data_IF_978416549880
#
_entry.id   IF_978416549880
#
_cell.length_a   1.000
_cell.length_b   1.000
_cell.length_c   1.000
_cell.angle_alpha   90.00
_cell.angle_beta   90.00
_cell.angle_gamma   90.00
#
_symmetry.space_group_name_H-M   'P 1'
#
loop_
_entity.id
_entity.type
_entity.pdbx_description
1 polymer ?
#
# COMPACT_ATOMS: atom_id res chain seq x y z
N UNK A 1 12.31 -12.63 9.86
CA UNK A 1 13.41 -13.28 9.30
C UNK A 1 14.09 -12.29 7.76
N UNK A 2 14.56 -11.30 8.46
CA UNK A 2 15.48 -10.71 6.87
C UNK A 2 16.66 -11.49 6.58
N UNK A 3 17.21 -10.93 5.08
CA UNK A 3 17.80 -11.02 4.82
C UNK A 3 17.71 -12.04 3.47
N UNK A 4 16.73 -12.71 3.14
CA UNK A 4 16.15 -14.32 1.92
C UNK A 4 15.90 -13.19 0.75
N UNK A 5 16.10 -12.45 0.01
CA UNK A 5 16.13 -11.88 -0.81
C UNK A 5 16.79 -12.16 -2.27
N UNK A 6 18.38 -12.26 -1.94
CA UNK A 6 19.02 -13.06 -2.96
C UNK A 6 18.76 -14.39 -2.74
N UNK A 7 19.29 -14.95 -3.81
CA UNK A 7 19.29 -16.64 -3.99
C UNK A 7 20.29 -17.01 -4.36
N UNK A 8 21.28 -16.53 -4.89
CA UNK A 8 22.55 -17.17 -5.31
C UNK A 8 24.13 -16.75 -4.57
N UNK A 9 23.62 -15.51 -3.53
CA UNK A 9 24.72 -14.94 -2.44
C UNK A 9 24.33 -15.28 -1.19
N UNK A 10 24.72 -16.52 -0.51
CA UNK A 10 24.90 -16.54 0.73
C UNK A 10 25.23 -14.96 1.42
N UNK A 11 24.16 -15.16 2.42
CA UNK A 11 24.46 -13.53 3.70
C UNK A 11 24.17 -13.97 5.41
N UNK A 12 24.94 -13.46 5.88
CA UNK A 12 24.95 -13.89 7.37
C UNK A 12 24.71 -13.11 8.03
N UNK A 13 23.65 -12.95 9.19
CA UNK A 13 23.49 -12.10 10.01
C UNK A 13 24.45 -11.42 10.89
N UNK A 14 24.07 -10.10 10.87
CA UNK A 14 25.03 -9.24 11.57
C UNK A 14 24.53 -8.66 13.14
N UNK A 15 25.86 -8.67 13.80
CA UNK A 15 25.66 -7.81 14.98
C UNK A 15 25.82 -6.42 15.39
N UNK A 16 25.46 -5.75 16.35
CA UNK A 16 25.02 -4.18 15.98
C UNK A 16 25.85 -3.18 15.41
N UNK A 17 27.39 -3.95 15.71
CA UNK A 17 28.62 -3.54 15.04
C UNK A 17 29.03 -3.30 13.42
N UNK A 18 28.94 -4.17 12.89
CA UNK A 18 28.73 -4.49 11.33
C UNK A 18 27.46 -4.07 10.82
N UNK A 19 26.60 -4.20 11.62
CA UNK A 19 25.13 -3.50 10.79
C UNK A 19 25.24 -2.16 10.79
N UNK A 20 25.82 -1.07 11.75
CA UNK A 20 26.48 0.62 11.57
C UNK A 20 27.98 0.29 10.47
N UNK A 21 28.56 -0.07 10.60
CA UNK A 21 29.54 -0.42 9.39
C UNK A 21 29.22 -0.24 8.17
N UNK A 22 28.05 -1.49 8.24
CA UNK A 22 27.67 -1.02 6.63
C UNK A 22 26.64 -0.18 6.38
N UNK A 23 25.77 0.76 6.76
CA UNK A 23 24.99 1.45 7.02
C UNK A 23 25.88 2.58 6.72
N UNK A 24 27.03 3.39 7.44
CA UNK A 24 27.96 4.14 7.19
C UNK A 24 28.00 3.90 5.54
N UNK A 25 29.35 2.90 5.53
CA UNK A 25 29.73 2.85 4.11
C UNK A 25 28.68 3.12 3.13
N UNK A 26 27.80 2.56 3.30
CA UNK A 26 26.78 2.87 2.10
C UNK A 26 26.29 4.52 2.19
N UNK A 27 25.77 4.84 2.77
CA UNK A 27 25.19 6.33 2.82
C UNK A 27 27.06 7.10 2.44
N UNK A 28 28.56 7.05 3.01
CA UNK A 28 29.07 7.18 2.31
C UNK A 28 29.16 7.03 0.90
N UNK A 29 29.16 6.02 0.24
CA UNK A 29 29.24 5.98 -1.48
C UNK A 29 28.39 6.51 -1.77
N UNK A 30 26.69 6.86 -1.00
CA UNK A 30 25.75 7.03 -2.08
C UNK A 30 25.65 8.57 -1.90
N UNK A 31 26.36 9.29 -0.96
CA UNK A 31 26.57 10.75 -0.53
C UNK A 31 27.38 11.43 -1.76
N UNK A 32 28.47 10.59 -1.90
CA UNK A 32 29.44 10.88 -2.79
C UNK A 32 29.05 11.18 -4.28
N UNK A 33 27.69 10.25 -4.86
CA UNK A 33 27.17 10.18 -5.98
C UNK A 33 25.91 11.11 -5.71
N UNK A 34 24.97 11.40 -5.16
CA UNK A 34 24.34 11.99 -4.84
C UNK A 34 24.42 13.14 -3.76
N UNK A 35 24.75 14.35 -4.28
CA UNK A 35 25.20 15.15 -2.73
C UNK A 35 24.14 16.14 -1.90
N UNK A 36 22.78 15.90 -3.06
CA UNK A 36 21.10 16.06 -2.21
C UNK A 36 20.52 15.01 -1.19
N UNK A 37 21.27 13.73 -1.12
CA UNK A 37 20.79 12.62 -0.96
C UNK A 37 20.18 12.57 0.71
N UNK A 38 18.71 12.48 0.48
CA UNK A 38 17.93 12.26 1.81
C UNK A 38 17.09 10.77 1.95
N UNK A 39 17.88 10.21 3.30
CA UNK A 39 17.76 8.65 3.02
C UNK A 39 17.33 9.04 4.93
N UNK A 40 16.79 7.40 5.18
CA UNK A 40 16.18 6.93 6.81
C UNK A 40 16.66 6.10 6.95
N UNK A 41 17.26 5.60 8.14
CA UNK A 41 17.19 4.30 8.35
C UNK A 41 16.53 3.69 9.92
N UNK A 42 15.71 3.13 9.28
CA UNK A 42 14.32 2.88 10.41
C UNK A 42 14.76 2.53 11.83
N UNK A 43 14.20 2.70 12.41
CA UNK A 43 14.42 2.62 14.09
C UNK A 43 14.81 0.85 14.48
N UNK A 44 15.49 0.33 15.56
CA UNK A 44 14.84 -0.85 15.95
C UNK A 44 15.09 -0.87 17.25
N UNK A 45 14.11 -1.33 17.81
CA UNK A 45 14.02 -1.66 19.51
C UNK A 45 15.53 -1.75 20.09
N UNK A 46 16.33 -0.91 21.35
CA UNK A 46 17.33 -0.88 21.58
C UNK A 46 18.38 -2.07 22.20
N UNK A 47 17.11 -3.19 22.30
CA UNK A 47 18.04 -4.49 22.67
C UNK A 47 18.21 -5.76 21.70
N UNK A 48 17.68 -5.21 20.67
CA UNK A 48 18.00 -5.98 18.97
C UNK A 48 19.21 -6.46 18.85
N UNK A 49 20.23 -7.27 18.88
CA UNK A 49 21.64 -7.43 18.73
C UNK A 49 22.23 -8.42 17.32
N UNK A 50 20.58 -8.74 16.63
CA UNK A 50 21.15 -9.33 15.48
C UNK A 50 20.49 -8.97 14.51
N UNK A 51 20.95 -8.70 13.47
CA UNK A 51 19.94 -8.03 12.06
C UNK A 51 20.26 -9.05 10.85
N UNK A 52 19.52 -9.55 9.82
CA UNK A 52 19.09 -10.43 9.41
C UNK A 52 19.87 -9.51 7.84
N UNK A 53 19.02 -8.04 7.75
CA UNK A 53 19.32 -7.31 6.28
C UNK A 53 18.83 -5.90 6.96
N UNK A 54 19.42 -4.87 6.14
CA UNK A 54 19.59 -3.65 6.49
C UNK A 54 18.49 -2.98 5.52
N UNK A 55 17.41 -2.22 5.78
CA UNK A 55 16.68 -1.29 4.87
C UNK A 55 16.71 -0.22 4.98
N UNK A 56 17.15 0.74 4.17
CA UNK A 56 17.64 2.23 3.73
C UNK A 56 16.94 2.73 2.68
N UNK A 57 15.77 3.38 3.32
CA UNK A 57 14.99 4.17 2.81
C UNK A 57 15.63 5.58 1.59
N UNK A 58 15.38 5.75 0.69
CA UNK A 58 15.85 6.84 0.24
C UNK A 58 14.74 7.40 -0.70
N UNK A 59 14.55 8.93 -0.36
CA UNK A 59 13.89 9.78 -1.15
C UNK A 59 14.21 9.67 -2.73
N UNK A 60 12.95 9.22 -3.52
CA UNK A 60 13.26 9.39 -5.06
C UNK A 60 13.96 10.16 -5.77
N UNK A 61 13.61 11.04 -5.34
CA UNK A 61 13.85 12.36 -6.23
C UNK A 61 15.16 12.79 -6.26
N UNK A 62 15.56 12.35 -5.24
CA UNK A 62 17.41 12.98 -4.71
C UNK A 62 18.13 11.05 -4.78
N UNK A 63 18.02 10.68 -5.54
CA UNK A 63 18.58 9.29 -6.05
C UNK A 63 17.93 9.32 -7.45
N UNK A 64 17.83 10.09 -8.81
CA UNK A 64 16.82 9.91 -9.99
C UNK A 64 17.52 7.96 -10.58
N UNK A 65 18.55 8.03 -11.00
CA UNK A 65 18.95 7.18 -11.61
C UNK A 65 19.62 6.52 -10.95
N UNK A 66 19.29 5.78 -9.69
CA UNK A 66 19.98 4.69 -9.01
C UNK A 66 18.85 3.15 -9.67
N UNK A 67 19.32 2.16 -10.04
CA UNK A 67 18.72 1.07 -10.42
C UNK A 67 20.38 -0.05 -10.16
N UNK A 68 19.68 -1.07 -10.77
CA UNK A 68 20.79 -2.17 -10.69
C UNK A 68 22.27 -1.89 -10.90
N UNK A 69 22.51 -1.59 -12.46
CA UNK A 69 23.82 -1.15 -12.75
C UNK A 69 24.70 0.00 -12.09
N UNK A 70 23.42 1.18 -11.33
CA UNK A 70 24.13 1.93 -10.63
C UNK A 70 24.84 1.43 -9.16
N UNK A 71 23.96 0.57 -8.63
CA UNK A 71 24.17 -0.38 -7.63
C UNK A 71 26.14 -1.36 -7.90
N UNK A 72 25.53 -1.93 -9.03
CA UNK A 72 26.72 -2.60 -9.53
C UNK A 72 27.70 -1.96 -9.63
N UNK A 73 28.01 -0.83 -10.52
CA UNK A 73 29.25 0.46 -10.07
C UNK A 73 29.17 0.60 -9.06
N UNK A 74 28.86 1.16 -8.10
CA UNK A 74 28.79 1.59 -7.07
C UNK A 74 29.59 0.70 -5.69
N UNK A 75 28.92 -0.48 -6.00
CA UNK A 75 29.54 -1.17 -4.15
C UNK A 75 30.11 -2.56 -4.57
N UNK A 76 30.08 -2.80 -6.56
CA UNK A 76 30.83 -4.01 -6.67
C UNK A 76 29.88 -5.70 -5.97
N UNK A 77 28.48 -5.60 -5.64
CA UNK A 77 27.95 -6.91 -4.82
C UNK A 77 28.05 -8.21 -5.86
N UNK A 78 27.84 -9.46 -5.74
CA UNK A 78 27.55 -10.91 -5.78
C UNK A 78 26.35 -10.73 -7.18
N UNK A 79 25.59 -10.16 -5.97
CA UNK A 79 24.30 -10.09 -6.73
C UNK A 79 23.58 -9.13 -6.00
N UNK A 80 22.55 -7.93 -7.24
CA UNK A 80 21.33 -7.64 -7.38
C UNK A 80 20.18 -8.32 -7.65
N UNK A 81 19.38 -7.91 -6.68
CA UNK A 81 17.77 -8.05 -6.78
C UNK A 81 17.11 -6.63 -6.66
N UNK A 82 15.86 -6.83 -7.78
CA UNK A 82 15.13 -5.59 -8.20
C UNK A 82 13.32 -6.07 -8.01
N UNK A 83 12.91 -5.46 -6.93
CA UNK A 83 11.21 -5.19 -7.21
C UNK A 83 10.80 -4.33 -6.85
N UNK A 84 9.63 -3.70 -7.30
CA UNK A 84 8.76 -2.65 -6.79
C UNK A 84 9.59 -1.56 -6.40
N UNK A 85 10.84 -1.14 -6.95
CA UNK A 85 11.63 0.23 -6.46
C UNK A 85 12.50 0.02 -5.06
N UNK A 86 12.24 -1.96 -4.48
CA UNK A 86 13.37 -2.22 -3.58
C UNK A 86 14.42 -2.95 -4.54
N UNK A 87 15.69 -2.60 -4.21
CA UNK A 87 16.97 -2.96 -4.97
C UNK A 87 17.68 -3.52 -3.23
N UNK A 88 17.63 -4.80 -3.44
CA UNK A 88 18.15 -6.03 -2.56
C UNK A 88 19.69 -6.00 -3.43
N UNK A 89 20.73 -6.22 -2.43
CA UNK A 89 21.96 -6.17 -2.55
C UNK A 89 22.89 -6.92 -1.59
N UNK A 90 24.37 -7.36 -1.35
CA UNK A 90 25.30 -7.83 -0.85
C UNK A 90 26.25 -7.38 -0.36
N UNK A 91 26.98 -6.55 0.47
CA UNK A 91 27.72 -5.93 1.07
C UNK A 91 28.35 -6.62 2.09
N UNK A 92 29.94 -7.27 1.71
CA UNK A 92 30.56 -8.09 3.34
C UNK A 92 29.49 -9.22 3.83
N UNK A 93 28.59 -9.88 2.95
CA UNK A 93 28.06 -11.20 2.90
C UNK A 93 26.59 -10.52 3.83
N UNK A 94 26.42 -9.38 4.13
CA UNK A 94 25.61 -9.01 4.67
C UNK A 94 24.13 -8.49 3.32
N UNK A 95 23.12 -8.69 3.53
CA UNK A 95 22.08 -8.21 2.67
C UNK A 95 21.51 -6.81 2.89
N UNK A 96 22.03 -5.65 2.26
CA UNK A 96 21.51 -4.42 2.24
C UNK A 96 20.19 -3.96 1.21
N UNK A 97 18.76 -3.27 1.75
CA UNK A 97 17.90 -3.31 0.96
C UNK A 97 17.67 -1.62 1.00
N UNK A 98 18.11 -1.14 -0.40
CA UNK A 98 17.30 0.48 -0.66
C UNK A 98 16.16 0.46 -1.31
N UNK A 99 15.25 0.92 -0.20
CA UNK A 99 14.18 1.15 -0.87
C UNK A 99 13.71 2.26 -1.05
N UNK A 100 13.48 2.93 -2.55
CA UNK A 100 13.25 4.12 -2.95
C UNK A 100 11.12 4.39 -2.48
N UNK A 101 11.87 5.64 -1.83
CA UNK A 101 10.23 5.95 -1.96
C UNK A 101 10.14 7.36 -2.25
N UNK A 102 8.77 7.65 -3.03
CA UNK A 102 8.30 8.93 -3.39
C UNK A 102 8.31 10.32 -2.04
N UNK A 103 8.59 11.21 -2.47
CA UNK A 103 8.29 12.76 -1.56
C UNK A 103 7.26 12.61 -0.89
N UNK A 104 5.88 12.57 -1.65
CA UNK A 104 4.73 12.43 -0.80
C UNK A 104 4.25 11.11 -0.21
N UNK A 105 5.55 10.56 -0.02
CA UNK A 105 4.86 9.42 0.85
C UNK A 105 5.82 9.42 2.09
N UNK A 106 6.65 10.10 1.99
CA UNK A 106 8.44 10.23 2.82
C UNK A 106 7.95 10.06 4.15
N UNK A 107 6.58 11.13 4.65
CA UNK A 107 6.63 11.21 6.01
C UNK A 107 5.75 9.93 6.60
N UNK A 108 5.18 9.55 6.04
CA UNK A 108 4.11 7.98 6.71
C UNK A 108 4.82 6.93 6.29
N UNK A 109 5.97 6.70 5.04
CA UNK A 109 7.03 6.01 5.37
C UNK A 109 7.94 5.82 6.79
N UNK A 110 8.48 6.73 6.97
CA UNK A 110 9.14 7.10 7.91
C UNK A 110 8.80 6.27 9.73
N UNK A 111 7.39 6.73 9.53
CA UNK A 111 6.81 6.23 10.58
C UNK A 111 5.72 5.09 10.53
N UNK A 112 5.51 4.22 9.15
CA UNK A 112 5.27 3.30 8.89
C UNK A 112 6.06 1.73 9.06
N UNK A 113 7.05 2.30 8.74
CA UNK A 113 8.55 1.18 8.41
C UNK A 113 9.26 1.25 9.72
N UNK A 114 9.03 2.08 10.95
CA UNK A 114 9.68 2.83 11.97
C UNK A 114 9.62 1.28 13.22
N UNK A 115 10.36 1.34 13.57
CA UNK A 115 10.62 0.68 15.25
C UNK A 115 10.10 -0.90 15.18
N UNK A 116 10.28 -1.76 14.13
CA UNK A 116 10.67 -3.30 13.57
C UNK A 116 9.04 -3.83 13.80
N UNK A 117 8.37 -3.80 12.99
CA UNK A 117 7.03 -4.28 12.84
C UNK A 117 5.66 -3.82 13.85
N UNK A 118 5.89 -2.60 14.40
CA UNK A 118 4.50 -1.79 14.71
C UNK A 118 3.98 -1.11 13.58
N UNK A 119 4.33 -1.31 11.98
CA UNK A 119 3.59 -0.92 11.04
C UNK A 119 2.94 -1.67 10.84
N UNK A 120 3.34 -2.92 11.01
CA UNK A 120 2.21 -4.48 10.58
C UNK A 120 0.90 -4.16 11.58
N UNK A 121 1.68 -4.64 12.76
CA UNK A 121 0.62 -4.60 13.93
C UNK A 121 -0.15 -3.15 14.14
N UNK A 122 -0.17 -2.22 13.87
CA UNK A 122 -0.88 -0.76 13.94
C UNK A 122 -1.49 -1.03 12.20
N UNK A 123 -0.63 -1.26 11.89
CA UNK A 123 -1.69 -1.87 10.33
C UNK A 123 -2.96 -2.62 10.63
N UNK A 124 -3.19 -3.70 11.28
CA UNK A 124 -4.29 -5.00 11.63
C UNK A 124 -5.04 -4.07 12.66
N UNK A 125 -4.73 -2.75 13.74
CA UNK A 125 -6.13 -2.05 14.41
C UNK A 125 -6.45 -1.42 13.04
N UNK A 126 -5.78 -0.26 12.41
CA UNK A 126 -6.48 0.21 11.18
C UNK A 126 -7.43 -0.63 10.06
N UNK A 127 -6.95 -1.83 10.22
CA UNK A 127 -8.10 -2.67 9.35
C UNK A 127 -8.85 -3.47 10.03
N UNK A 128 -9.33 -3.42 11.32
CA UNK A 128 -10.24 -3.36 12.53
C UNK A 128 -11.04 -2.38 12.19
N UNK A 129 -10.34 -1.07 12.36
CA UNK A 129 -11.48 -0.05 12.29
C UNK A 129 -12.06 0.36 10.37
N UNK A 130 -11.41 -0.69 9.75
CA UNK A 130 -11.93 -0.56 7.97
C UNK A 130 -11.20 0.36 7.34
N UNK A 131 -9.88 0.53 7.84
CA UNK A 131 -8.91 1.68 7.32
C UNK A 131 -7.77 0.82 6.82
N UNK A 132 -6.81 1.28 5.84
CA UNK A 132 -5.64 0.72 5.46
C UNK A 132 -4.84 1.79 6.03
N UNK A 133 -3.65 1.41 6.71
CA UNK A 133 -2.54 2.26 7.31
C UNK A 133 -1.65 1.22 6.56
N UNK A 134 -0.32 2.49 5.99
CA UNK A 134 0.63 2.06 5.48
C UNK A 134 1.80 2.86 4.96
N UNK A 135 2.59 2.85 4.31
CA UNK A 135 3.30 4.33 3.27
C UNK A 135 2.91 5.33 3.24
N UNK A 136 1.64 4.54 2.52
CA UNK A 136 0.94 6.22 1.53
C UNK A 136 0.25 6.99 2.37
N UNK A 137 0.05 6.46 3.70
CA UNK A 137 -0.66 7.05 4.73
C UNK A 137 -1.94 6.34 5.31
N UNK A 138 -3.11 6.96 5.78
CA UNK A 138 -4.36 6.14 6.30
C UNK A 138 -5.71 6.14 4.59
N UNK A 139 -5.76 5.31 4.47
CA UNK A 139 -6.75 5.24 3.25
C UNK A 139 -8.05 4.71 3.76
N UNK A 140 -8.88 4.85 3.10
CA UNK A 140 -10.44 3.98 3.35
C UNK A 140 -10.65 3.49 1.97
N UNK A 141 -11.21 1.50 2.08
CA UNK A 141 -11.87 1.49 0.64
C UNK A 141 -12.61 1.00 0.64
N UNK A 142 -13.59 1.76 -0.97
CA UNK A 142 -15.40 1.99 -0.33
C UNK A 142 -15.61 0.62 -1.46
N UNK A 143 -16.74 0.05 -1.41
CA UNK A 143 -17.05 -0.87 -1.96
C UNK A 143 -18.80 -0.44 -1.97
N UNK A 144 -19.32 -0.78 -3.38
CA UNK A 144 -20.98 -0.68 -3.86
C UNK A 144 -21.74 -1.01 -3.38
N UNK A 145 -22.54 -0.46 -2.11
CA UNK A 145 -23.54 -1.45 -1.80
C UNK A 145 -23.01 -2.37 -0.37
N UNK A 146 -22.39 -2.32 0.01
CA UNK A 146 -21.38 -3.25 1.52
C UNK A 146 -21.20 -4.25 0.38
N UNK A 147 -21.15 -4.61 -0.91
CA UNK A 147 -20.70 -5.83 -1.64
C UNK A 147 -19.14 -5.60 -1.59
N UNK A 148 -18.57 -6.38 -1.21
CA UNK A 148 -17.40 -6.39 -1.76
C UNK A 148 -16.91 -7.20 -2.93
N UNK A 149 -17.54 -7.51 -3.69
CA UNK A 149 -17.18 -7.85 -5.06
C UNK A 149 -16.99 -6.35 -5.87
N UNK A 150 -17.31 -5.09 -5.63
CA UNK A 150 -17.60 -4.33 -6.60
C UNK A 150 -16.92 -3.10 -5.64
N UNK A 151 -15.37 -3.11 -6.31
CA UNK A 151 -14.56 -1.49 -5.39
C UNK A 151 -14.86 -0.39 -6.22
N UNK A 152 -15.38 0.10 -5.30
CA UNK A 152 -15.39 2.04 -6.11
C UNK A 152 -13.88 2.61 -6.18
N UNK A 153 -13.36 2.48 -5.16
CA UNK A 153 -11.55 3.20 -5.01
C UNK A 153 -11.29 2.88 -3.52
N UNK A 154 -9.83 3.42 -3.60
CA UNK A 154 -9.25 3.46 -2.59
C UNK A 154 -8.80 4.83 -2.40
N UNK A 155 -9.59 6.25 -1.18
CA UNK A 155 -9.29 6.71 -1.13
C UNK A 155 -8.26 7.03 0.04
N UNK A 156 -7.66 8.12 -0.19
CA UNK A 156 -6.49 8.83 0.88
C UNK A 156 -7.16 9.49 2.15
N UNK A 157 -7.45 8.99 3.16
CA UNK A 157 -7.57 9.96 4.15
C UNK A 157 -6.86 10.81 4.84
N UNK A 158 -5.34 10.62 5.03
CA UNK A 158 -4.58 11.48 5.70
C UNK A 158 -3.31 11.12 5.19
N UNK A 159 -2.27 11.91 5.49
CA UNK A 159 -0.71 11.96 4.66
C UNK A 159 -0.11 12.39 6.36
N UNK A 160 -0.95 13.00 7.48
CA UNK A 160 0.03 13.35 8.39
C UNK A 160 -0.04 12.17 9.17
N UNK A 161 1.52 11.35 9.53
CA UNK A 161 1.46 10.46 10.04
C UNK A 161 1.29 10.49 11.90
N UNK A 162 1.47 11.74 12.38
CA UNK A 162 1.02 12.26 13.88
C UNK A 162 -0.71 11.75 13.99
N UNK A 163 -1.40 12.59 13.13
CA UNK A 163 -2.81 12.50 13.11
C UNK A 163 -3.38 11.16 13.07
N UNK A 164 -2.69 10.20 12.22
CA UNK A 164 -3.39 8.85 11.49
C UNK A 164 -2.81 8.27 12.81
N UNK A 165 -1.56 8.42 13.89
CA UNK A 165 -1.19 7.48 15.03
C UNK A 165 -2.51 8.02 15.84
N UNK A 166 -2.77 9.35 16.44
CA UNK A 166 -3.31 10.06 17.56
C UNK A 166 -4.68 9.11 17.15
N UNK A 167 -5.51 8.85 15.29
CA UNK A 167 -6.87 8.54 15.06
C UNK A 167 -7.29 6.59 15.27
N UNK A 168 -5.87 6.07 15.68
CA UNK A 168 -5.72 4.92 15.68
C UNK A 168 -5.75 4.43 17.29
N UNK A 169 -5.17 5.37 18.11
CA UNK A 169 -5.57 5.33 19.26
C UNK A 169 -3.97 5.64 19.91
N UNK A 170 -2.76 5.65 19.59
CA UNK A 170 -1.77 5.84 19.60
C UNK A 170 -0.92 7.00 19.99
N UNK A 171 -0.61 7.07 21.11
CA UNK A 171 0.78 8.30 21.78
C UNK A 171 1.50 8.69 20.61
N UNK A 172 1.48 9.61 19.94
CA UNK A 172 2.66 9.97 18.75
C UNK A 172 3.82 10.35 19.30
N UNK A 173 3.92 11.13 20.80
CA UNK A 173 4.73 11.54 20.95
C UNK A 173 6.11 10.44 21.86
N UNK A 174 4.78 9.30 22.65
CA UNK A 174 6.08 8.31 23.06
C UNK A 174 6.04 7.39 21.60
N UNK A 175 5.59 7.47 21.09
CA UNK A 175 6.21 6.87 19.89
C UNK A 175 7.41 7.38 19.46
N UNK A 176 7.61 8.43 19.62
CA UNK A 176 8.71 9.21 18.97
C UNK A 176 9.90 8.97 20.20
N UNK A 177 9.93 8.62 20.93
CA UNK A 177 10.89 8.25 22.08
C UNK A 177 11.68 6.55 21.73
N UNK A 178 10.95 5.83 21.28
CA UNK A 178 11.17 4.76 20.26
C UNK A 178 11.14 4.05 21.72
N UNK A 179 11.83 2.55 21.64
CA UNK A 179 11.11 1.23 22.62
C UNK A 179 12.72 0.62 23.00
N UNK A 180 13.02 0.21 24.44
CA UNK A 180 14.02 -0.52 24.72
C UNK A 180 14.00 -1.87 24.22
N UNK A 181 12.81 -2.45 24.50
CA UNK A 181 12.52 -3.76 24.45
C UNK A 181 11.54 -4.20 22.95
N UNK A 182 11.20 -5.47 22.56
CA UNK A 182 10.29 -5.70 21.98
C UNK A 182 9.22 -5.90 22.79
N UNK A 183 9.15 -6.20 24.09
CA UNK A 183 8.04 -6.23 24.55
C UNK A 183 7.20 -4.43 25.25
N UNK A 184 8.31 -3.28 25.26
CA UNK A 184 7.55 -2.62 25.69
C UNK A 184 7.17 -1.91 24.19
N UNK A 185 7.69 -2.52 22.62
CA UNK A 185 6.69 -1.74 21.81
C UNK A 185 5.40 -2.66 21.42
N UNK A 186 5.46 -3.98 22.16
CA UNK A 186 4.00 -4.85 22.37
C UNK A 186 2.93 -4.14 23.06
N UNK A 187 3.85 -3.60 24.17
CA UNK A 187 2.75 -2.93 25.31
C UNK A 187 2.37 -1.97 24.41
N UNK A 188 2.82 -0.89 23.78
CA UNK A 188 2.37 0.27 23.12
C UNK A 188 1.43 0.01 22.21
N UNK A 189 1.81 -1.18 21.71
CA UNK A 189 0.26 -1.77 20.91
C UNK A 189 -0.64 -1.82 21.13
N UNK A 190 -0.93 -2.44 22.41
CA UNK A 190 -1.67 -3.13 23.26
C UNK A 190 -2.38 -1.62 24.27
N UNK A 191 -2.05 -1.12 24.61
CA UNK A 191 -2.28 0.20 25.01
C UNK A 191 -3.13 0.79 24.23
N UNK A 192 -3.19 1.23 22.90
CA UNK A 192 -3.86 1.58 21.94
C UNK A 192 -5.52 1.58 22.13
N UNK A 193 -5.89 2.63 22.63
CA UNK A 193 -7.43 2.99 22.46
C UNK A 193 -8.50 2.27 21.51
N UNK A 194 -7.89 2.15 20.39
CA UNK A 194 -8.38 1.35 19.81
C UNK A 194 -7.78 -0.13 19.57
N UNK A 195 -7.35 -0.55 20.48
CA UNK A 195 -6.60 -2.37 20.38
C UNK A 195 -8.22 -3.23 20.39
N UNK A 196 -8.32 -4.08 19.93
CA UNK A 196 -9.05 -5.26 19.91
C UNK A 196 -8.54 -6.73 19.07
N UNK A 197 -8.17 -7.49 20.31
CA UNK A 197 -7.62 -8.92 20.43
C UNK A 197 -8.09 -9.27 18.99
N UNK A 198 -9.01 -8.76 18.52
CA UNK A 198 -9.98 -9.20 17.14
C UNK A 198 -9.35 -9.04 15.86
N UNK A 199 -8.62 -8.01 15.81
CA UNK A 199 -7.48 -7.46 14.72
C UNK A 199 -6.84 -8.32 14.36
N UNK A 200 -5.89 -9.27 15.56
CA UNK A 200 -5.07 -10.39 15.57
C UNK A 200 -4.89 -11.61 14.75
N UNK A 201 -6.24 -11.99 15.09
CA UNK A 201 -6.53 -13.28 14.96
C UNK A 201 -6.74 -13.86 14.26
N UNK A 202 -6.29 -14.86 13.63
CA UNK A 202 -6.20 -15.80 12.35
C UNK A 202 -7.23 -16.04 11.38
N UNK A 203 -8.38 -16.18 12.29
CA UNK A 203 -10.27 -16.39 11.75
C UNK A 203 -10.64 -15.17 11.17
N UNK A 204 -9.80 -14.21 11.74
CA UNK A 204 -10.74 -12.59 11.25
C UNK A 204 -9.73 -12.03 9.92
N UNK A 205 -8.56 -12.61 9.52
CA UNK A 205 -7.42 -12.04 8.88
C UNK A 205 -7.79 -12.85 7.00
N UNK A 206 -7.62 -12.05 5.87
CA UNK A 206 -7.80 -12.64 4.78
C UNK A 206 -6.87 -13.73 4.69
N UNK A 207 -6.86 -14.71 3.54
CA UNK A 207 -6.13 -15.65 3.48
C UNK A 207 -4.30 -14.90 2.60
N UNK A 208 -4.41 -13.34 2.11
CA UNK A 208 -3.52 -12.74 1.94
C UNK A 208 -2.53 -12.14 3.36
N UNK A 209 -3.40 -12.46 3.89
CA UNK A 209 -3.03 -11.61 5.18
C UNK A 209 -2.29 -12.56 6.03
N UNK A 210 -3.30 -13.64 6.75
CA UNK A 210 -2.79 -15.62 6.92
C UNK A 210 -0.93 -15.53 6.14
N UNK A 211 -1.44 -15.72 5.41
CA UNK A 211 0.05 -15.98 4.49
C UNK A 211 1.06 -15.30 4.78
N UNK A 212 1.35 -14.00 4.85
CA UNK A 212 2.51 -13.06 5.12
C UNK A 212 2.30 -13.18 6.70
N UNK A 213 1.71 -13.20 7.17
CA UNK A 213 1.69 -13.60 8.92
C UNK A 213 2.93 -14.61 9.20
N UNK A 214 2.21 -15.45 8.92
CA UNK A 214 3.15 -16.94 8.81
C UNK A 214 4.42 -17.03 8.55
N UNK A 215 4.51 -16.24 8.02
CA UNK A 215 6.33 -15.85 7.49
C UNK A 215 7.29 -14.54 8.40
N UNK A 216 6.10 -14.20 9.45
CA UNK A 216 6.81 -12.86 9.93
C UNK A 216 7.00 -13.50 11.55
N UNK A 217 8.07 -13.89 12.01
CA UNK A 217 8.48 -13.63 13.63
C UNK A 217 7.81 -13.01 13.93
N UNK A 218 7.85 -11.52 13.86
CA UNK A 218 7.46 -10.51 14.85
C UNK A 218 6.09 -10.49 15.21
N UNK A 219 5.12 -11.08 14.02
CA UNK A 219 4.03 -11.91 14.24
C UNK A 219 3.48 -12.67 15.03
N UNK A 220 4.13 -13.78 14.94
CA UNK A 220 4.17 -14.77 15.81
C UNK A 220 5.02 -14.53 17.55
N UNK A 221 5.99 -13.72 17.49
CA UNK A 221 6.38 -12.96 18.75
C UNK A 221 5.03 -12.09 19.85
N UNK A 222 4.48 -11.43 18.61
CA UNK A 222 3.69 -11.22 19.15
C UNK A 222 2.24 -11.48 19.86
N UNK A 223 1.76 -12.80 19.27
CA UNK A 223 0.51 -13.52 19.29
C UNK A 223 0.82 -14.27 20.83
N UNK A 224 2.30 -15.05 20.97
CA UNK A 224 3.22 -15.42 22.05
C UNK A 224 2.60 -14.59 23.06
N UNK A 225 2.74 -13.28 23.15
CA UNK A 225 2.72 -12.03 24.01
C UNK A 225 1.78 -11.68 24.27
N UNK A 226 0.59 -11.86 23.05
CA UNK A 226 -0.57 -11.51 23.87
C UNK A 226 -1.33 -12.75 24.62
N UNK A 227 -0.84 -13.36 24.41
CA UNK A 227 -1.65 -15.18 25.16
C UNK A 227 -1.43 -14.48 26.49
N UNK A 228 -0.03 -14.24 27.19
CA UNK A 228 0.11 -13.93 28.12
C UNK A 228 -0.42 -12.64 28.84
N UNK A 229 -0.45 -11.56 28.27
CA UNK A 229 -0.07 -10.09 28.62
C UNK A 229 -1.36 -9.33 27.76
N UNK A 230 -2.31 -10.02 27.52
CA UNK A 230 -3.47 -9.20 26.43
C UNK A 230 -4.55 -9.18 27.35
N UNK A 231 -5.09 -7.57 27.33
CA UNK A 231 -6.03 -7.72 28.13
C UNK A 231 -7.32 -8.66 26.93
N UNK A 232 -8.08 -8.93 27.49
CA UNK A 232 -9.15 -9.92 26.92
C UNK A 232 -10.45 -8.10 26.21
N UNK A 233 -9.94 -7.69 25.89
CA UNK A 233 -10.96 -6.18 25.28
C UNK A 233 -10.57 -6.76 24.07
N UNK A 234 -12.22 -6.73 23.39
CA UNK A 234 -12.74 -6.72 22.15
C UNK A 234 -13.69 -5.87 21.66
N UNK A 235 -13.79 -5.53 20.63
CA UNK A 235 -14.89 -3.99 20.29
C UNK A 235 -15.05 -4.26 18.77
N UNK A 236 -16.74 -3.98 19.07
CA UNK A 236 -16.63 -4.51 17.79
C UNK A 236 -16.18 -3.63 16.30
N UNK A 237 -16.49 -4.41 15.73
CA UNK A 237 -16.06 -3.85 14.12
C UNK A 237 -17.32 -2.63 13.12
N UNK A 238 -16.59 -1.54 13.35
CA UNK A 238 -17.82 0.06 12.54
C UNK A 238 -17.96 -0.97 11.58
N UNK A 239 -19.75 -0.30 11.47
CA UNK A 239 -20.27 -0.28 9.92
C UNK A 239 -19.62 0.47 9.29
N UNK A 240 -19.32 0.03 7.88
CA UNK A 240 -18.81 1.70 6.67
C UNK A 240 -19.06 2.59 6.73
N UNK A 241 -20.77 2.72 7.07
CA UNK A 241 -21.02 4.41 7.44
C UNK A 241 -20.52 4.60 9.00
N UNK A 242 -20.41 3.98 10.34
CA UNK A 242 -19.54 4.87 11.45
C UNK A 242 -17.98 4.84 11.08
N UNK A 243 -16.87 4.18 10.23
CA UNK A 243 -16.19 4.21 10.01
C UNK A 243 -16.09 5.40 8.81
N UNK A 244 -16.93 5.71 7.98
CA UNK A 244 -16.73 7.34 7.47
C UNK A 244 -16.93 8.31 8.51
N UNK A 245 -17.51 8.32 9.24
CA UNK A 245 -17.94 9.23 9.92
C UNK A 245 -17.18 9.58 11.27
N UNK A 246 -16.15 8.30 11.83
CA UNK A 246 -15.18 8.32 12.62
C UNK A 246 -13.95 9.28 11.87
N UNK A 247 -13.48 8.83 10.58
CA UNK A 247 -12.99 9.65 9.58
C UNK A 247 -12.81 11.61 9.78
N UNK A 248 -14.37 11.79 8.79
CA UNK A 248 -14.57 12.86 8.49
C UNK A 248 -14.19 13.96 10.15
N UNK A 249 -15.12 13.57 11.04
CA UNK A 249 -15.18 13.97 12.48
C UNK A 249 -13.78 13.96 12.81
N UNK A 250 -12.86 13.06 12.57
CA UNK A 250 -11.49 13.02 12.89
C UNK A 250 -10.37 14.30 12.40
N UNK A 251 -10.33 13.88 10.77
CA UNK A 251 -9.82 14.72 9.49
C UNK A 251 -11.26 15.31 8.71
N UNK A 252 -11.32 16.36 8.79
CA UNK A 252 -12.55 17.06 8.70
C UNK A 252 -12.11 17.68 6.95
N UNK A 253 -11.07 17.53 7.25
CA UNK A 253 -10.76 18.05 4.75
C UNK A 253 -10.47 16.89 4.66
N UNK A 254 -10.91 15.99 5.02
CA UNK A 254 -10.77 14.38 3.96
C UNK A 254 -11.66 14.40 2.91
N UNK A 255 -13.01 14.77 3.70
CA UNK A 255 -14.10 14.87 2.22
C UNK A 255 -14.16 13.61 1.69
N UNK A 256 -14.09 12.55 2.66
CA UNK A 256 -14.64 11.20 2.23
C UNK A 256 -15.64 10.64 1.56
N UNK A 257 -16.83 11.19 2.33
CA UNK A 257 -18.12 11.27 1.90
C UNK A 257 -18.16 11.70 0.30
N UNK A 258 -18.20 12.54 0.07
CA UNK A 258 -17.73 13.29 -1.18
C UNK A 258 -17.32 12.62 -2.06
N UNK A 259 -16.04 12.18 -2.29
CA UNK A 259 -15.36 11.07 -2.84
C UNK A 259 -15.92 10.26 -2.99
N UNK A 260 -16.63 8.89 -2.30
CA UNK A 260 -17.39 7.23 -2.27
C UNK A 260 -18.47 8.39 -3.13
N UNK A 261 -19.22 8.87 -2.90
CA UNK A 261 -20.26 9.66 -3.54
C UNK A 261 -20.03 9.76 -4.98
N UNK A 262 -18.76 10.75 -5.19
CA UNK A 262 -18.85 10.55 -6.81
C UNK A 262 -18.26 9.30 -7.34
N UNK A 263 -17.55 8.69 -6.81
CA UNK A 263 -17.44 7.13 -7.44
C UNK A 263 -18.36 6.24 -7.43
N UNK A 264 -19.64 6.58 -6.29
CA UNK A 264 -20.82 5.69 -6.39
C UNK A 264 -21.18 6.22 -7.48
N UNK A 265 -21.85 7.26 -8.17
CA UNK A 265 -22.27 7.67 -9.39
C UNK A 265 -21.57 7.77 -10.47
N UNK A 266 -20.21 7.35 -10.41
CA UNK A 266 -19.87 7.20 -11.99
C UNK A 266 -19.61 5.52 -12.06
N UNK A 267 -20.01 5.07 -10.69
CA UNK A 267 -19.98 3.74 -11.12
C UNK A 267 -21.38 3.37 -11.73
N UNK A 268 -22.79 3.46 -11.06
CA UNK A 268 -23.64 4.04 -11.65
C UNK A 268 -24.08 4.43 -13.15
N UNK A 269 -23.61 5.46 -13.24
CA UNK A 269 -23.59 5.95 -15.25
C UNK A 269 -22.78 4.65 -15.70
N UNK A 270 -21.55 4.12 -15.24
CA UNK A 270 -21.31 3.32 -16.02
C UNK A 270 -22.20 2.01 -16.29
N UNK A 271 -22.51 1.44 -15.28
CA UNK A 271 -23.44 0.51 -15.42
C UNK A 271 -24.74 1.05 -16.18
N UNK A 272 -25.25 2.23 -16.16
CA UNK A 272 -26.56 2.22 -16.96
C UNK A 272 -25.83 1.93 -18.50
N UNK A 273 -25.12 2.75 -18.47
CA UNK A 273 -24.38 3.00 -20.23
C UNK A 273 -24.03 1.63 -20.32
N UNK A 274 -23.59 0.86 -19.92
CA UNK A 274 -23.25 -0.50 -20.07
C UNK A 274 -24.57 -1.23 -20.66
N UNK A 275 -25.81 -1.01 -19.76
CA UNK A 275 -26.94 -1.60 -19.93
C UNK A 275 -27.40 -0.97 -21.59
N UNK A 276 -27.10 -0.40 -21.87
CA UNK A 276 -27.34 0.20 -23.22
C UNK A 276 -26.42 -0.23 -24.25
N UNK A 277 -25.12 -0.24 -24.22
CA UNK A 277 -24.34 -0.30 -25.20
C UNK A 277 -23.18 -0.86 -24.67
N UNK A 278 -23.17 -2.49 -25.29
CA UNK A 278 -21.58 -3.47 -24.75
C UNK A 278 -21.13 -3.97 -25.62
N UNK A 279 -20.18 -4.91 -25.46
CA UNK A 279 -19.72 -5.63 -26.13
C UNK A 279 -20.55 -6.61 -26.93
N UNK A 280 -21.61 -7.52 -26.17
CA UNK A 280 -22.47 -8.48 -26.51
C UNK A 280 -23.32 -7.95 -27.13
N UNK A 281 -23.76 -6.32 -27.57
CA UNK A 281 -24.74 -6.32 -28.17
C UNK A 281 -24.32 -6.26 -29.12
N UNK A 282 -22.79 -5.68 -29.87
CA UNK A 282 -22.08 -5.66 -30.55
C UNK A 282 -21.73 -7.16 -31.41
N UNK A 283 -21.45 -7.68 -30.47
CA UNK A 283 -21.53 -9.27 -30.62
C UNK A 283 -22.48 -9.51 -32.12
N UNK A 284 -23.75 -9.42 -30.76
CA UNK A 284 -25.16 -9.92 -31.43
C UNK A 284 -25.51 -9.51 -32.53
N UNK A 285 -25.44 -7.96 -33.03
CA UNK A 285 -25.74 -6.74 -34.57
C UNK A 285 -24.75 -7.10 -35.32
N UNK A 286 -23.16 -7.52 -34.96
CA UNK A 286 -22.15 -7.18 -36.32
C UNK A 286 -21.19 -8.59 -36.35
N UNK A 287 -21.46 -9.25 -35.10
CA UNK A 287 -20.55 -10.85 -35.22
C UNK A 287 -18.94 -10.96 -34.79
N UNK A 288 -18.60 -9.71 -34.40
CA UNK A 288 -17.34 -9.55 -34.34
C UNK A 288 -17.03 -9.72 -32.90
N UNK A 289 -15.97 -10.48 -32.76
CA UNK A 289 -15.19 -10.61 -31.23
C UNK A 289 -14.12 -10.77 -31.10
N UNK A 290 -13.42 -10.74 -29.98
CA UNK A 290 -12.25 -11.22 -29.49
C UNK A 290 -11.42 -9.53 -29.63
N UNK A 291 -10.07 -9.89 -29.95
CA UNK A 291 -9.10 -8.44 -30.67
C UNK A 291 -10.11 -7.71 -31.43
N UNK A 292 -10.56 -7.78 -32.39
CA UNK A 292 -11.09 -7.37 -33.33
C UNK A 292 -12.42 -5.86 -33.09
N UNK A 293 -13.24 -6.83 -31.94
CA UNK A 293 -14.38 -6.22 -31.43
C UNK A 293 -13.32 -4.91 -30.82
N UNK A 294 -12.62 -5.43 -29.45
CA UNK A 294 -11.79 -4.32 -28.70
C UNK A 294 -11.27 -3.06 -29.70
N UNK A 295 -10.63 -3.57 -30.78
CA UNK A 295 -9.82 -2.44 -32.02
C UNK A 295 -11.59 -1.19 -32.44
N UNK A 296 -12.43 -2.21 -32.47
CA UNK A 296 -13.14 -1.18 -33.05
C UNK A 296 -14.22 -0.38 -31.88
N UNK A 297 -14.12 -0.93 -30.65
CA UNK A 297 -14.67 -0.32 -29.92
C UNK A 297 -13.93 1.33 -29.16
N UNK A 298 -12.62 0.91 -29.39
CA UNK A 298 -11.46 1.56 -29.55
C UNK A 298 -11.60 3.21 -30.83
N UNK A 299 -11.85 2.69 -31.32
CA UNK A 299 -12.02 3.68 -32.76
C UNK A 299 -13.49 4.61 -32.68
N UNK A 300 -14.25 3.66 -32.00
CA UNK A 300 -15.66 4.66 -31.75
C UNK A 300 -15.28 5.42 -30.51
N UNK A 301 -14.36 5.15 -29.38
CA UNK A 301 -14.27 5.71 -28.25
C UNK A 301 -13.37 6.89 -28.43
N UNK A 302 -12.43 6.91 -29.70
CA UNK A 302 -11.42 8.09 -29.90
C UNK A 302 -12.14 9.23 -30.46
N UNK A 303 -13.80 8.95 -30.43
CA UNK A 303 -14.53 10.58 -30.85
C UNK A 303 -14.34 11.00 -29.74
N UNK A 304 -14.22 10.81 -28.60
CA UNK A 304 -14.34 11.32 -27.48
C UNK A 304 -13.62 11.59 -26.69
N UNK A 305 -13.40 13.43 -25.79
CA UNK A 305 -12.49 13.38 -25.24
C UNK A 305 -12.29 12.58 -23.87
N UNK A 306 -13.32 12.01 -23.46
CA UNK A 306 -13.13 11.33 -22.50
C UNK A 306 -14.35 10.00 -22.19
N UNK A 307 -13.88 9.00 -21.36
CA UNK A 307 -15.07 7.87 -20.71
C UNK A 307 -16.11 8.39 -20.21
N UNK A 308 -15.80 9.54 -19.50
CA UNK A 308 -17.12 9.63 -19.20
C UNK A 308 -18.30 10.87 -19.84
N UNK A 309 -17.64 11.31 -21.31
CA UNK A 309 -18.46 12.41 -22.21
C UNK A 309 -19.12 11.00 -23.12
N UNK A 310 -18.03 9.79 -23.41
CA UNK A 310 -19.00 8.90 -24.06
C UNK A 310 -20.01 8.13 -23.20
N UNK A 311 -19.95 7.50 -22.46
CA UNK A 311 -20.77 7.46 -21.43
C UNK A 311 -22.07 8.08 -21.63
N UNK A 312 -21.70 9.45 -21.66
CA UNK A 312 -23.27 10.47 -21.56
C UNK A 312 -23.76 10.57 -22.36
N UNK A 313 -23.17 10.58 -23.53
CA UNK A 313 -23.49 10.25 -25.04
C UNK A 313 -24.39 9.14 -25.19
N UNK A 314 -23.77 7.99 -25.24
CA UNK A 314 -24.89 6.48 -24.61
C UNK A 314 -26.13 6.68 -24.26
N UNK A 315 -26.01 7.60 -22.79
CA UNK A 315 -27.15 8.01 -22.07
C UNK A 315 -28.02 8.52 -22.62
N UNK A 316 -27.75 9.31 -23.66
CA UNK A 316 -29.01 10.43 -24.36
C UNK A 316 -29.17 10.14 -25.38
N UNK A 317 -28.11 9.49 -26.48
CA UNK A 317 -28.36 9.03 -27.55
C UNK A 317 -29.42 7.18 -27.32
N UNK A 318 -29.12 6.64 -26.67
CA UNK A 318 -29.55 5.54 -26.88
C UNK A 318 -28.92 3.80 -27.99
N UNK A 319 -29.25 3.34 -27.61
CA UNK A 319 -28.75 1.54 -28.43
C UNK A 319 -28.95 1.91 -29.79
N UNK A 320 -29.39 2.60 -30.27
CA UNK A 320 -30.35 2.48 -31.73
C UNK A 320 -29.05 3.53 -32.59
N UNK A 321 -28.97 4.61 -32.04
CA UNK A 321 -27.92 5.90 -32.58
C UNK A 321 -26.29 5.35 -32.19
N UNK A 322 -26.12 4.66 -31.25
CA UNK A 322 -24.93 3.95 -31.03
C UNK A 322 -24.04 2.70 -31.85
N UNK A 323 -25.60 2.19 -32.25
CA UNK A 323 -24.93 0.99 -33.18
C UNK A 323 -24.71 1.77 -34.30
N UNK A 324 -25.62 2.66 -35.01
CA UNK A 324 -25.26 3.49 -36.10
C UNK A 324 -23.53 4.18 -36.27
N UNK A 325 -23.59 5.35 -35.23
CA UNK A 325 -22.61 5.08 -34.84
C UNK A 325 -21.04 4.10 -34.90
N UNK A 326 -21.44 3.00 -34.30
CA UNK A 326 -19.92 1.95 -34.39
C UNK A 326 -19.93 1.80 -35.84
N UNK A 327 -21.16 1.10 -36.40
CA UNK A 327 -20.76 1.09 -37.90
C UNK A 327 -20.47 2.09 -38.86
N UNK A 328 -20.98 3.45 -38.67
CA UNK A 328 -20.09 4.22 -39.20
C UNK A 328 -18.52 4.45 -38.87
N UNK A 329 -18.14 4.36 -37.64
CA UNK A 329 -16.60 4.59 -36.79
C UNK A 329 -15.76 3.33 -37.98
N UNK A 330 -16.57 2.22 -38.32
CA UNK A 330 -15.86 0.79 -38.28
C UNK A 330 -16.21 0.46 -39.90
N UNK A 331 -16.85 1.61 -40.82
CA UNK A 331 -16.98 0.99 -42.22
C UNK A 331 -17.95 -0.46 -42.48
N UNK A 332 -18.67 -0.54 -41.45
CA UNK A 332 -19.74 -2.08 -41.20
C UNK A 332 -20.77 -1.46 -41.86
N UNK A 333 -21.99 -1.93 -42.79
CA UNK A 333 -23.27 -2.15 -42.58
C UNK A 333 -23.79 -2.69 -41.79
N UNK A 334 -25.19 -2.01 -41.90
CA UNK A 334 -26.05 -2.18 -40.76
C UNK A 334 -27.22 -2.75 -41.26
#
# INVERSE_FOLDING_TARGET
MGGNALKNTETYRAGPKKFLNVYNQVICMLSNEYHDLVHYLPRQHRSKLDHGDIDIFLRSDTVPNLGPGKIESLFNPNEVHSNGGVYSFDLWQFQVDLVKQKPENWKCAKVFYDQSGFGNLSGKIARRMRFKWGFQGLRYMAFYEDNRSVKLGEFVVSKNPRKVLEFLGFDFDRFLEGFKTQEEMFNYVIESENFSIDAFLPENLTADQRHRDTKRQSYHDFMNYLEENAPKKRMERPSHEEAVKMAEEFFPECGLRDKINASKKKYEKKQRANNIFNGNVLIDEFGITGRKLGEAIGRLKSKYDSDDEYRSHILNVGRESMLDEFAEANDLER
#
